data_IF_313456967624
#
_entry.id   IF_313456967624
#
_cell.length_a   1.000
_cell.length_b   1.000
_cell.length_c   1.000
_cell.angle_alpha   90.00
_cell.angle_beta   90.00
_cell.angle_gamma   90.00
#
_symmetry.space_group_name_H-M   'P 1'
#
loop_
_entity.id
_entity.type
_entity.pdbx_description
1 polymer ?
#
# COMPACT_ATOMS: atom_id res chain seq x y z
N UNK A 1 32.89 16.06 -46.79
CA UNK A 1 31.89 14.49 -46.48
C UNK A 1 31.20 15.69 -44.76
N UNK A 2 29.49 15.34 -45.25
CA UNK A 2 28.96 14.48 -44.77
C UNK A 2 28.58 15.01 -43.30
N UNK A 3 28.08 14.87 -42.53
CA UNK A 3 26.98 15.78 -42.24
C UNK A 3 26.29 15.86 -40.94
N UNK A 4 25.28 17.06 -41.09
CA UNK A 4 23.90 17.75 -40.13
C UNK A 4 23.20 16.54 -39.68
N UNK A 5 23.31 16.04 -37.97
CA UNK A 5 21.98 15.69 -37.91
C UNK A 5 21.31 16.05 -36.25
N UNK A 6 21.19 16.89 -36.14
CA UNK A 6 19.90 17.04 -35.80
C UNK A 6 19.28 16.66 -34.41
N UNK A 7 18.83 17.36 -33.87
CA UNK A 7 18.46 17.82 -31.81
C UNK A 7 17.17 16.41 -32.19
N UNK A 8 17.21 15.29 -31.78
CA UNK A 8 15.93 14.40 -31.36
C UNK A 8 15.22 14.73 -30.10
N UNK A 9 14.38 15.02 -30.73
CA UNK A 9 13.12 15.69 -30.30
C UNK A 9 12.82 14.29 -29.15
N UNK A 10 12.70 14.81 -28.19
CA UNK A 10 12.15 14.18 -27.05
C UNK A 10 10.64 13.49 -26.88
N UNK A 11 10.13 12.32 -26.68
CA UNK A 11 8.92 12.07 -26.83
C UNK A 11 8.48 12.31 -25.27
N UNK A 12 7.28 12.99 -25.27
CA UNK A 12 6.35 13.46 -23.71
C UNK A 12 5.81 12.17 -23.28
N UNK A 13 6.32 11.60 -22.76
CA UNK A 13 5.59 10.58 -21.89
C UNK A 13 6.55 9.71 -21.26
N UNK A 14 7.04 9.91 -20.30
CA UNK A 14 8.03 8.94 -19.52
C UNK A 14 6.89 8.20 -18.11
N UNK A 15 6.66 7.07 -18.49
CA UNK A 15 6.05 6.36 -17.58
C UNK A 15 6.76 6.77 -16.36
N UNK A 16 6.26 7.65 -15.38
CA UNK A 16 6.68 7.92 -13.50
C UNK A 16 7.14 6.65 -13.33
N UNK A 17 8.58 6.60 -13.31
CA UNK A 17 9.17 5.50 -12.17
C UNK A 17 9.45 5.98 -11.21
N UNK A 18 8.03 6.06 -10.33
CA UNK A 18 8.28 6.10 -9.04
C UNK A 18 9.16 5.36 -8.42
N UNK A 19 10.12 6.05 -7.68
CA UNK A 19 11.24 5.46 -7.09
C UNK A 19 10.37 5.11 -5.75
N UNK A 20 10.07 3.86 -5.67
CA UNK A 20 8.97 3.46 -4.31
C UNK A 20 9.90 3.87 -2.97
N UNK A 21 10.64 4.39 -2.72
CA UNK A 21 11.07 4.62 -1.73
C UNK A 21 11.27 5.96 -0.90
N UNK A 22 10.53 6.47 -1.92
CA UNK A 22 10.15 8.43 -1.87
C UNK A 22 8.39 8.44 -1.26
N UNK A 23 7.84 7.35 -1.86
CA UNK A 23 5.91 7.85 -1.51
C UNK A 23 5.95 7.92 0.29
N UNK A 24 5.44 9.06 0.27
CA UNK A 24 4.92 9.31 1.54
C UNK A 24 3.48 9.21 1.69
N UNK A 25 2.89 8.79 2.40
CA UNK A 25 1.27 8.50 2.97
C UNK A 25 1.40 8.92 4.02
N UNK A 26 -0.28 9.66 4.41
CA UNK A 26 -0.69 10.07 5.53
C UNK A 26 -1.75 8.61 6.06
N UNK A 27 -1.42 8.34 7.40
CA UNK A 27 -2.36 7.93 8.11
C UNK A 27 -4.03 7.71 8.25
N UNK A 28 -5.32 7.96 7.48
CA UNK A 28 -6.88 8.35 7.00
C UNK A 28 -7.09 7.88 8.69
N UNK A 29 -7.06 6.22 9.10
CA UNK A 29 -7.65 5.66 9.89
C UNK A 29 -6.73 4.74 10.50
N UNK A 30 -7.19 4.82 11.88
CA UNK A 30 -6.70 3.71 11.92
C UNK A 30 -8.20 3.34 13.41
N UNK A 31 -8.22 1.52 12.96
CA UNK A 31 -9.48 1.06 13.29
C UNK A 31 -8.72 0.65 15.42
N UNK A 32 -9.74 0.73 16.11
CA UNK A 32 -9.27 0.97 17.84
C UNK A 32 -8.74 -0.63 17.63
N UNK A 33 -8.84 -1.78 17.30
CA UNK A 33 -8.94 -3.06 17.58
C UNK A 33 -7.33 -3.31 16.91
N UNK A 34 -6.77 -2.31 16.20
CA UNK A 34 -6.00 -2.19 14.99
C UNK A 34 -5.61 -3.31 13.74
N UNK A 35 -6.84 -4.52 13.59
CA UNK A 35 -6.88 -5.17 12.85
C UNK A 35 -6.93 -4.51 11.32
N UNK A 36 -7.33 -3.23 10.90
CA UNK A 36 -7.14 -2.10 10.12
C UNK A 36 -6.87 -1.00 10.56
N UNK A 37 -5.60 -0.55 8.72
CA UNK A 37 -5.46 0.52 8.70
C UNK A 37 -5.82 1.29 7.31
N UNK A 38 -6.16 2.53 7.83
CA UNK A 38 -6.50 3.58 6.64
C UNK A 38 -5.29 3.98 5.65
N UNK A 39 -4.89 4.19 5.11
CA UNK A 39 -3.51 5.06 4.07
C UNK A 39 -4.37 5.98 2.97
N UNK A 40 -3.88 7.49 2.94
CA UNK A 40 -4.05 8.43 1.86
C UNK A 40 -2.55 8.37 1.59
N UNK A 41 -2.46 8.00 0.14
CA UNK A 41 -0.84 8.24 -0.68
C UNK A 41 -0.91 9.88 -1.40
N UNK A 42 -0.21 10.50 -1.10
CA UNK A 42 -0.27 11.71 -2.21
C UNK A 42 -0.62 11.82 -3.53
N UNK A 43 -0.95 10.48 -3.94
CA UNK A 43 -1.14 11.01 -5.42
C UNK A 43 -3.06 10.65 -5.15
N UNK A 44 -4.01 10.68 -3.77
CA UNK A 44 -5.18 10.89 -3.92
C UNK A 44 -5.34 9.39 -3.53
N UNK A 45 -4.71 8.63 -3.30
CA UNK A 45 -5.28 6.83 -3.76
C UNK A 45 -5.60 7.16 -2.57
N UNK A 46 -6.43 6.37 -1.84
CA UNK A 46 -6.74 5.68 -0.98
C UNK A 46 -7.19 4.29 -0.06
N UNK A 47 -5.81 3.93 0.55
CA UNK A 47 -5.93 2.15 0.64
C UNK A 47 -6.23 1.75 1.68
N UNK A 48 -7.37 0.53 2.25
CA UNK A 48 -7.17 -0.12 3.32
C UNK A 48 -6.60 -1.51 3.46
N UNK A 49 -6.07 -1.33 4.21
CA UNK A 49 -5.10 -2.59 4.49
C UNK A 49 -6.26 -3.67 5.77
N UNK A 50 -6.30 -4.63 5.69
CA UNK A 50 -7.14 -5.27 6.47
C UNK A 50 -6.42 -6.85 6.83
N UNK A 51 -6.15 -7.46 8.10
CA UNK A 51 -5.21 -7.69 8.26
C UNK A 51 -5.97 -9.11 8.89
N UNK A 52 -6.24 -10.17 8.08
CA UNK A 52 -6.76 -11.30 8.36
C UNK A 52 -8.27 -11.13 7.97
N UNK A 53 -8.93 -12.52 8.40
CA UNK A 53 -10.74 -12.11 7.89
C UNK A 53 -11.12 -12.15 9.29
N UNK A 54 -12.22 -11.34 9.73
CA UNK A 54 -12.88 -11.58 11.48
C UNK A 54 -12.06 -10.78 12.05
N UNK A 55 -10.53 -10.75 12.08
CA UNK A 55 -9.84 -10.17 12.98
C UNK A 55 -10.28 -9.47 13.84
N UNK A 56 -11.48 -8.73 13.84
CA UNK A 56 -12.17 -7.66 14.69
C UNK A 56 -12.57 -7.97 15.93
N UNK A 57 -13.19 -9.51 15.53
CA UNK A 57 -13.64 -10.74 16.80
C UNK A 57 -12.51 -10.06 18.22
N UNK A 58 -10.77 -10.55 17.88
CA UNK A 58 -9.92 -10.37 18.51
C UNK A 58 -9.83 -9.41 19.64
N UNK A 59 -10.70 -8.66 19.18
CA UNK A 59 -10.85 -7.33 20.38
C UNK A 59 -9.62 -6.43 20.68
N UNK A 60 -8.60 -6.25 19.54
CA UNK A 60 -7.22 -5.67 19.24
C UNK A 60 -6.49 -7.18 19.82
N UNK A 61 -6.62 -8.18 20.49
CA UNK A 61 -5.34 -9.19 21.16
C UNK A 61 -4.88 -9.61 20.19
N UNK A 62 -3.73 -9.50 20.51
CA UNK A 62 -2.63 -9.98 19.63
C UNK A 62 -1.89 -8.47 18.55
N UNK A 63 -2.65 -7.75 18.42
CA UNK A 63 -2.39 -6.30 17.57
C UNK A 63 -1.57 -5.71 18.28
N UNK A 64 -0.26 -4.69 17.75
CA UNK A 64 0.03 -3.63 18.53
C UNK A 64 0.35 -2.35 17.14
N UNK A 65 -0.67 -1.52 17.66
CA UNK A 65 -0.40 -0.42 16.36
C UNK A 65 0.23 0.28 16.43
N UNK A 66 1.34 0.52 15.87
CA UNK A 66 2.90 2.03 15.82
C UNK A 66 2.54 3.09 15.10
N UNK A 67 1.53 3.31 14.93
CA UNK A 67 1.13 4.41 14.72
C UNK A 67 -0.20 5.69 14.64
N UNK A 68 -0.50 6.73 14.54
CA UNK A 68 -1.56 7.48 15.23
C UNK A 68 -2.42 8.12 13.95
N UNK A 69 -3.28 8.14 13.68
CA UNK A 69 -4.44 9.07 12.97
C UNK A 69 -3.86 10.39 12.48
N UNK A 70 -3.87 10.69 11.20
CA UNK A 70 -3.04 11.79 10.70
C UNK A 70 -1.44 12.04 10.75
N UNK A 71 -0.69 10.94 11.20
CA UNK A 71 0.55 11.16 10.60
C UNK A 71 1.06 10.43 9.63
N UNK A 72 2.18 10.95 9.13
CA UNK A 72 2.65 10.90 7.77
C UNK A 72 3.89 9.70 7.98
N UNK A 73 3.55 8.82 7.33
CA UNK A 73 4.64 7.63 7.22
C UNK A 73 5.09 7.38 5.53
N UNK A 74 6.06 6.60 5.86
CA UNK A 74 7.15 6.58 4.68
C UNK A 74 7.00 4.90 4.13
N UNK A 75 7.20 4.64 2.57
CA UNK A 75 7.20 3.38 2.00
C UNK A 75 8.25 2.34 3.08
N UNK A 76 7.94 1.14 3.53
CA UNK A 76 8.85 0.64 4.46
C UNK A 76 8.69 1.16 5.97
N UNK A 77 8.08 1.48 6.16
CA UNK A 77 7.21 1.91 7.81
C UNK A 77 6.45 1.11 8.51
N UNK A 78 7.09 0.23 9.54
CA UNK A 78 5.95 -0.47 10.09
C UNK A 78 4.50 0.55 11.01
N UNK A 79 3.63 -0.28 10.23
CA UNK A 79 2.60 0.64 10.79
C UNK A 79 1.46 -0.27 11.84
N UNK A 80 2.03 -1.76 12.45
CA UNK A 80 0.96 -2.59 13.02
C UNK A 80 2.19 -3.80 12.84
N UNK A 81 2.26 -3.59 14.04
CA UNK A 81 2.82 -5.31 14.64
C UNK A 81 2.11 -6.39 15.19
N UNK A 82 1.82 -7.66 14.63
CA UNK A 82 0.87 -8.74 15.41
C UNK A 82 1.72 -10.35 15.68
N UNK A 83 0.95 -10.79 16.00
CA UNK A 83 1.64 -12.25 16.03
C UNK A 83 0.99 -13.03 15.05
N UNK A 84 1.32 -13.74 14.16
CA UNK A 84 0.97 -14.48 13.17
C UNK A 84 0.36 -16.14 13.78
N UNK A 85 1.30 -16.32 14.68
CA UNK A 85 1.22 -17.97 15.04
C UNK A 85 -0.02 -17.80 15.93
N UNK A 86 -0.11 -16.58 17.04
CA UNK A 86 -1.02 -16.42 18.12
C UNK A 86 -2.71 -16.44 17.29
N UNK A 87 -2.61 -15.54 16.49
CA UNK A 87 -3.83 -15.18 15.29
C UNK A 87 -4.02 -16.90 14.64
N UNK A 88 -3.26 -17.35 14.07
CA UNK A 88 -4.13 -18.72 13.57
C UNK A 88 -4.31 -19.75 14.71
N UNK A 89 -3.82 -19.89 15.75
CA UNK A 89 -3.87 -20.66 16.94
C UNK A 89 -5.27 -20.64 17.14
N UNK A 90 -5.87 -19.55 17.12
CA UNK A 90 -7.23 -18.95 17.31
C UNK A 90 -8.13 -18.96 16.55
N UNK A 91 -7.67 -19.91 15.35
CA UNK A 91 -8.43 -20.71 14.17
C UNK A 91 -8.84 -19.06 13.06
N UNK A 92 -8.09 -18.04 12.95
CA UNK A 92 -8.57 -17.02 11.92
C UNK A 92 -7.80 -16.96 10.89
N UNK A 93 -8.16 -16.69 9.99
CA UNK A 93 -7.35 -16.69 8.65
C UNK A 93 -7.04 -15.34 8.65
N UNK A 94 -5.19 -15.35 7.70
CA UNK A 94 -4.74 -14.06 7.81
C UNK A 94 -4.08 -14.00 6.65
N UNK A 95 -5.08 -13.60 6.05
CA UNK A 95 -5.29 -13.58 4.17
C UNK A 95 -5.43 -11.66 4.66
N UNK A 96 -4.60 -10.96 4.10
CA UNK A 96 -4.79 -9.57 4.22
C UNK A 96 -5.05 -8.71 3.00
N UNK A 97 -6.62 -8.45 2.99
CA UNK A 97 -7.00 -7.82 1.85
C UNK A 97 -5.99 -6.44 1.92
N UNK A 98 -5.82 -5.85 0.74
CA UNK A 98 -5.17 -4.56 0.08
C UNK A 98 -6.25 -3.89 -0.71
N UNK A 99 -6.84 -2.62 -0.21
CA UNK A 99 -7.94 -2.41 -0.89
C UNK A 99 -8.14 -1.12 -1.29
N UNK A 100 -8.40 -0.43 -2.38
CA UNK A 100 -8.12 0.80 -3.25
C UNK A 100 -9.70 0.86 -3.23
N UNK A 101 -10.68 2.12 -1.75
CA UNK A 101 -11.21 2.57 -1.41
C UNK A 101 -11.72 3.41 -2.48
N UNK A 102 -11.33 4.13 -3.28
CA UNK A 102 -11.82 5.33 -4.30
C UNK A 102 -11.55 4.88 -5.78
N UNK A 103 -11.47 3.61 -5.80
CA UNK A 103 -11.31 2.77 -7.07
C UNK A 103 -11.88 3.67 -8.32
N UNK A 104 -12.95 4.37 -8.38
CA UNK A 104 -13.64 4.86 -9.16
C UNK A 104 -12.93 6.24 -9.64
N UNK A 105 -11.94 6.48 -8.70
CA UNK A 105 -11.26 7.64 -9.05
C UNK A 105 -9.94 7.55 -10.53
N UNK A 106 -9.91 6.41 -10.56
CA UNK A 106 -8.71 5.40 -11.41
C UNK A 106 -9.37 5.47 -12.88
N UNK A 107 -8.69 4.97 -13.84
CA UNK A 107 -9.51 4.93 -15.15
C UNK A 107 -8.85 3.10 -15.15
N UNK A 108 -7.76 3.11 -14.75
CA UNK A 108 -7.26 1.70 -14.26
C UNK A 108 -6.51 0.94 -13.38
N UNK A 109 -6.74 -0.17 -12.89
CA UNK A 109 -5.67 -0.46 -12.05
C UNK A 109 -4.98 -1.93 -12.11
N UNK A 110 -3.78 -1.56 -12.58
CA UNK A 110 -3.44 -2.99 -13.00
C UNK A 110 -2.46 -3.61 -12.22
N UNK A 111 -2.48 -4.81 -12.40
CA UNK A 111 -1.49 -5.44 -11.56
C UNK A 111 -0.01 -5.20 -11.91
N UNK A 112 1.21 -4.99 -10.82
CA UNK A 112 2.11 -4.73 -11.48
C UNK A 112 3.08 -6.13 -11.08
N UNK A 113 2.57 -7.12 -9.82
CA UNK A 113 3.26 -8.15 -9.68
C UNK A 113 2.41 -9.69 -9.28
N UNK A 114 2.74 -10.76 -9.85
CA UNK A 114 1.77 -11.85 -9.13
C UNK A 114 2.76 -12.86 -8.56
N UNK A 115 2.13 -13.29 -7.77
CA UNK A 115 2.75 -14.43 -7.08
C UNK A 115 3.56 -14.13 -5.87
N UNK A 116 4.82 -14.35 -5.18
CA UNK A 116 5.14 -14.33 -4.41
C UNK A 116 5.64 -12.88 -4.36
N UNK A 117 5.64 -12.05 -3.39
CA UNK A 117 5.81 -10.99 -3.10
C UNK A 117 7.11 -10.32 -1.90
N UNK A 118 7.71 -9.67 -1.54
CA UNK A 118 8.28 -9.26 -0.51
C UNK A 118 8.04 -7.91 0.01
N UNK A 119 8.33 -7.16 1.18
CA UNK A 119 7.93 -5.89 1.55
C UNK A 119 8.37 -5.01 0.93
N UNK A 120 7.69 -3.85 0.36
CA UNK A 120 8.25 -2.81 -0.76
C UNK A 120 8.03 -3.47 -2.10
N UNK A 121 7.84 -4.92 -2.41
CA UNK A 121 7.90 -4.66 -3.81
C UNK A 121 6.09 -3.85 -4.43
N UNK A 122 6.22 -3.67 -5.73
CA UNK A 122 5.22 -3.26 -6.21
C UNK A 122 3.82 -3.84 -6.40
N UNK A 123 3.29 -4.11 -6.06
CA UNK A 123 1.40 -4.90 -5.97
C UNK A 123 1.01 -4.44 -7.21
N UNK A 124 0.43 -3.25 -7.34
CA UNK A 124 -0.77 -2.43 -7.97
C UNK A 124 -0.03 -1.33 -8.85
N UNK A 125 -0.86 -0.87 -9.86
CA UNK A 125 -0.34 0.64 -10.64
C UNK A 125 -1.91 1.23 -10.62
N UNK A 126 -1.94 2.17 -10.30
CA UNK A 126 -3.65 3.34 -10.47
C UNK A 126 -2.70 4.25 -11.36
N UNK A 127 -3.54 4.58 -12.35
CA UNK A 127 -4.03 5.72 -13.49
C UNK A 127 -4.95 6.04 -14.08
#
# INVERSE_FOLDING_TARGET
>A
MKARLSAASWPKTKPTRLNPKSSKGTVSLVFPTGHAIGLKSKNGAEILIHIGMDTVELNGEGFLVLVSKDQEVKVGQPLVKFDLDAIKAKGYDLTTPVIITNSKSYQEIGDSKRGAVKAGDQVLTLS
#
